data_IF_593605714760
#
_entry.id   IF_593605714760
#
_cell.length_a   1.000
_cell.length_b   1.000
_cell.length_c   1.000
_cell.angle_alpha   90.00
_cell.angle_beta   90.00
_cell.angle_gamma   90.00
#
_symmetry.space_group_name_H-M   'P 1'
#
loop_
_entity.id
_entity.type
_entity.pdbx_description
1 polymer ?
#
# COMPACT_ATOMS: atom_id res chain seq x y z
N UNK A 1 6.09 0.32 -3.86
CA UNK A 1 6.88 1.44 -3.67
C UNK A 1 6.25 1.96 -5.46
N UNK A 2 6.72 1.23 -6.27
CA UNK A 2 6.46 2.02 -7.82
C UNK A 2 5.07 2.80 -8.25
N UNK A 3 3.84 2.20 -8.11
CA UNK A 3 2.81 2.85 -8.16
C UNK A 3 2.55 4.20 -6.94
N UNK A 4 3.14 4.30 -5.98
CA UNK A 4 3.23 5.78 -4.89
C UNK A 4 4.15 6.51 -5.70
N UNK A 5 5.72 5.98 -6.39
CA UNK A 5 6.46 6.74 -7.11
C UNK A 5 5.67 7.65 -8.33
N UNK A 6 4.73 6.56 -9.21
CA UNK A 6 4.19 7.01 -10.12
C UNK A 6 3.24 8.15 -9.71
N UNK A 7 2.13 7.88 -8.68
CA UNK A 7 1.30 8.72 -8.17
C UNK A 7 2.07 10.06 -8.19
N UNK A 8 3.32 10.67 -7.42
CA UNK A 8 4.01 11.59 -7.05
C UNK A 8 4.31 12.32 -8.21
N UNK A 9 4.59 11.58 -9.57
CA UNK A 9 5.41 11.58 -10.76
C UNK A 9 4.36 12.34 -11.84
N UNK A 10 3.34 11.76 -11.59
CA UNK A 10 1.78 12.20 -12.21
C UNK A 10 1.18 13.48 -11.86
N UNK A 11 1.12 13.80 -10.44
CA UNK A 11 1.30 14.89 -9.70
C UNK A 11 1.53 15.84 -10.11
N UNK A 12 3.33 15.92 -9.83
CA UNK A 12 4.40 16.83 -10.66
C UNK A 12 4.10 17.27 -12.10
N UNK A 13 3.70 16.36 -12.71
CA UNK A 13 3.57 16.21 -14.24
C UNK A 13 2.48 17.43 -14.78
N UNK A 14 0.97 17.16 -13.89
CA UNK A 14 -0.12 18.04 -13.53
C UNK A 14 0.32 19.62 -13.05
N UNK A 15 0.95 19.47 -12.16
CA UNK A 15 1.29 21.01 -11.38
C UNK A 15 2.08 21.65 -12.87
N UNK A 16 2.90 21.00 -13.49
CA UNK A 16 3.65 21.26 -14.76
C UNK A 16 3.00 21.74 -16.05
N UNK A 17 1.90 21.15 -16.25
CA UNK A 17 0.79 21.25 -17.16
C UNK A 17 0.08 22.30 -17.32
N UNK A 18 0.81 23.19 -19.08
CA UNK A 18 -0.09 24.40 -18.80
C UNK A 18 -0.99 24.17 -19.93
N UNK A 19 -1.26 23.46 -20.60
CA UNK A 19 -2.34 22.86 -21.37
C UNK A 19 -3.68 22.40 -21.14
N UNK A 20 -5.06 22.75 -20.57
CA UNK A 20 -6.09 22.58 -20.14
C UNK A 20 -6.26 21.16 -20.74
N UNK A 21 -6.25 20.82 -22.05
CA UNK A 21 -6.01 19.05 -22.57
C UNK A 21 -5.34 18.27 -21.71
N UNK A 22 -4.37 18.64 -21.95
CA UNK A 22 -3.19 17.75 -20.86
C UNK A 22 -3.63 17.90 -19.50
N UNK A 23 -3.69 18.80 -18.89
CA UNK A 23 -4.16 19.02 -17.61
C UNK A 23 -5.47 18.29 -17.00
N UNK A 24 -6.41 17.87 -17.90
CA UNK A 24 -7.93 17.08 -17.91
C UNK A 24 -7.14 15.58 -18.06
N UNK A 25 -6.12 15.23 -18.60
CA UNK A 25 -5.65 13.91 -18.91
C UNK A 25 -5.01 13.53 -17.84
N UNK A 26 -3.83 14.15 -17.35
CA UNK A 26 -3.01 13.66 -15.94
C UNK A 26 -4.05 13.60 -15.10
N UNK A 27 -4.86 14.65 -14.96
CA UNK A 27 -6.20 14.85 -13.49
C UNK A 27 -6.64 13.56 -13.27
N UNK A 28 -7.10 13.24 -14.68
CA UNK A 28 -8.18 11.52 -15.08
C UNK A 28 -7.25 10.38 -14.39
N UNK A 29 -5.77 10.24 -14.99
CA UNK A 29 -4.56 9.61 -14.57
C UNK A 29 -4.50 9.00 -13.39
N UNK A 30 -4.22 10.24 -12.70
CA UNK A 30 -4.07 10.45 -11.02
C UNK A 30 -4.93 10.14 -10.51
N UNK A 31 -6.31 10.51 -10.55
CA UNK A 31 -7.92 10.21 -10.17
C UNK A 31 -7.62 8.14 -10.25
N UNK A 32 -7.90 7.73 -11.79
CA UNK A 32 -7.76 5.99 -11.80
C UNK A 32 -6.65 5.59 -10.86
N UNK A 33 -5.19 6.63 -10.89
CA UNK A 33 -4.31 5.48 -9.90
C UNK A 33 -4.66 5.40 -8.80
N UNK A 34 -5.07 6.04 -8.24
CA UNK A 34 -5.51 6.87 -6.63
C UNK A 34 -6.65 5.61 -6.10
N UNK A 35 -7.63 5.56 -7.09
CA UNK A 35 -8.85 4.86 -6.99
C UNK A 35 -8.25 3.43 -6.90
N UNK A 36 -7.15 3.12 -7.83
CA UNK A 36 -6.41 1.92 -7.88
C UNK A 36 -5.58 1.00 -6.86
N UNK A 37 -5.39 2.26 -6.38
CA UNK A 37 -4.49 2.17 -5.08
C UNK A 37 -5.16 2.01 -3.56
N UNK A 38 -6.23 2.74 -3.55
CA UNK A 38 -7.38 2.38 -2.55
C UNK A 38 -7.73 0.95 -2.79
N UNK A 39 -8.33 0.42 -3.66
CA UNK A 39 -8.89 -0.58 -3.71
C UNK A 39 -7.57 -2.12 -3.16
N UNK A 40 -6.78 -1.85 -4.10
CA UNK A 40 -5.62 -2.53 -3.30
C UNK A 40 -5.48 -2.52 -1.41
N UNK A 41 -5.25 -1.08 -1.07
CA UNK A 41 -5.70 -1.17 0.47
C UNK A 41 -6.51 -1.57 1.11
N UNK A 42 -7.90 -1.40 0.64
CA UNK A 42 -8.83 -2.40 1.09
C UNK A 42 -9.24 -3.70 0.91
N UNK A 43 -8.19 -4.10 -0.04
CA UNK A 43 -8.86 -5.39 -0.54
C UNK A 43 -7.47 -6.66 0.52
N UNK A 44 -6.47 -5.98 0.70
CA UNK A 44 -5.38 -6.50 1.73
C UNK A 44 -5.76 -6.45 3.93
N UNK A 45 -6.64 -4.98 3.68
CA UNK A 45 -6.68 -5.14 4.93
C UNK A 45 -7.96 -5.91 5.07
N UNK A 46 -9.23 -6.26 4.04
CA UNK A 46 -10.06 -7.10 4.15
C UNK A 46 -9.83 -8.72 4.44
N UNK A 47 -8.18 -8.59 3.31
CA UNK A 47 -7.85 -10.14 3.25
C UNK A 47 -7.49 -10.60 5.02
N UNK A 48 -6.57 -9.79 5.28
CA UNK A 48 -6.00 -9.63 7.25
C UNK A 48 -7.24 -9.53 8.19
N UNK A 49 -8.16 -8.92 7.98
CA UNK A 49 -9.19 -8.98 8.92
C UNK A 49 -9.97 -10.88 8.62
N UNK A 50 -10.11 -11.75 7.75
CA UNK A 50 -10.58 -12.39 7.35
C UNK A 50 -9.81 -13.62 8.35
N UNK A 51 -8.35 -13.02 8.08
CA UNK A 51 -7.54 -13.67 9.09
C UNK A 51 -7.21 -13.66 10.11
N UNK A 52 -8.15 -14.30 11.70
CA UNK A 52 -7.67 -13.75 12.77
C UNK A 52 -6.26 -13.85 13.49
N UNK A 53 -5.44 -14.80 13.21
CA UNK A 53 -4.24 -14.92 13.46
C UNK A 53 -3.14 -13.55 12.57
N UNK A 54 -3.60 -13.14 11.61
CA UNK A 54 -3.16 -12.00 10.72
C UNK A 54 -3.56 -10.59 11.45
N UNK A 55 -4.49 -10.85 11.86
CA UNK A 55 -5.39 -9.51 12.19
C UNK A 55 -4.62 -9.39 13.99
N UNK A 56 -4.62 -10.59 14.92
CA UNK A 56 -4.29 -10.29 15.77
C UNK A 56 -2.66 -9.62 15.95
N UNK A 57 -2.00 -10.41 14.83
CA UNK A 57 -0.59 -10.18 14.61
C UNK A 57 -0.23 -8.72 14.62
N UNK A 58 -1.06 -8.03 13.28
CA UNK A 58 -1.27 -6.55 13.03
C UNK A 58 -1.50 -5.74 14.11
N UNK A 59 -2.32 -6.65 14.93
CA UNK A 59 -3.02 -5.80 16.36
C UNK A 59 -1.65 -5.19 17.23
N UNK A 60 -0.78 -6.41 17.25
CA UNK A 60 0.32 -6.09 18.05
C UNK A 60 0.96 -5.67 17.64
N UNK A 61 1.67 -5.52 16.37
CA UNK A 61 2.59 -4.54 15.85
C UNK A 61 1.93 -3.08 15.80
N UNK A 62 0.89 -2.56 15.45
CA UNK A 62 0.32 -1.04 15.92
C UNK A 62 0.28 -0.99 17.08
N UNK A 63 0.82 -1.68 18.02
CA UNK A 63 0.54 -1.11 19.28
C UNK A 63 2.34 -0.58 19.37
N UNK A 64 3.16 -0.55 18.75
CA UNK A 64 4.52 -0.17 18.97
C UNK A 64 4.00 1.51 18.48
N UNK A 65 4.64 2.09 19.44
CA UNK A 65 4.57 4.03 19.19
C UNK A 65 5.31 3.95 17.70
N UNK A 66 5.33 4.30 16.59
CA UNK A 66 5.10 5.05 15.02
C UNK A 66 4.96 3.62 14.39
N UNK A 67 4.52 2.84 14.66
CA UNK A 67 4.07 1.48 13.36
C UNK A 67 2.23 1.72 13.65
N UNK A 68 2.71 2.38 12.05
CA UNK A 68 1.03 2.62 11.63
C UNK A 68 0.95 1.27 10.75
N UNK A 69 -0.49 1.42 10.35
CA UNK A 69 -1.16 0.17 9.58
C UNK A 69 -0.49 -0.12 8.08
N UNK A 70 0.43 0.79 7.83
CA UNK A 70 1.06 0.71 6.37
C UNK A 70 2.20 -0.21 6.41
N UNK A 71 3.07 0.27 7.41
CA UNK A 71 3.88 -0.42 8.31
C UNK A 71 3.72 -1.34 8.90
N UNK A 72 3.06 -2.03 9.58
CA UNK A 72 2.57 -3.29 10.25
C UNK A 72 2.63 -4.20 9.28
N UNK A 73 1.18 -3.81 7.97
CA UNK A 73 1.44 -4.07 6.68
C UNK A 73 2.62 -5.40 6.10
N UNK A 74 3.33 -4.07 5.96
CA UNK A 74 4.72 -3.96 5.42
C UNK A 74 5.57 -5.75 6.48
N UNK A 75 5.78 -5.25 7.69
CA UNK A 75 6.16 -6.29 7.94
C UNK A 75 5.45 -7.63 8.62
N UNK A 76 4.16 -7.41 8.49
CA UNK A 76 3.40 -8.99 8.37
C UNK A 76 3.96 -9.77 6.88
N UNK A 77 3.91 -9.08 5.80
CA UNK A 77 4.26 -9.18 4.10
C UNK A 77 5.83 -9.89 4.79
N UNK A 78 6.69 -9.34 5.09
CA UNK A 78 8.11 -10.02 4.87
C UNK A 78 8.09 -11.30 6.14
N UNK A 79 7.22 -10.49 7.01
CA UNK A 79 7.28 -11.85 8.11
C UNK A 79 6.16 -13.06 7.75
N UNK A 80 5.45 -13.20 7.06
CA UNK A 80 4.90 -14.04 5.88
C UNK A 80 5.77 -14.91 5.36
N UNK A 81 6.61 -14.45 4.94
CA UNK A 81 7.91 -15.18 3.76
C UNK A 81 8.97 -15.64 5.23
N UNK A 82 9.30 -14.84 6.11
CA UNK A 82 10.29 -15.65 7.19
C UNK A 82 9.71 -16.70 8.08
N UNK A 83 7.99 -16.26 8.17
CA UNK A 83 7.53 -17.33 9.11
C UNK A 83 7.31 -18.76 7.91
N UNK A 84 7.17 -18.75 6.61
CA UNK A 84 6.90 -20.00 5.83
C UNK A 84 8.91 -20.51 6.32
N UNK A 85 9.62 -19.92 6.34
CA UNK A 85 10.92 -20.53 6.72
C UNK A 85 11.02 -20.97 8.28
N UNK A 86 9.90 -21.83 8.53
CA UNK A 86 10.07 -22.32 9.72
C UNK A 86 11.39 -23.09 9.79
N UNK A 87 12.48 -22.82 10.39
CA UNK A 87 13.22 -24.02 11.18
C UNK A 87 13.34 -25.72 11.03
N UNK A 88 13.44 -25.68 9.72
CA UNK A 88 13.96 -27.28 9.33
C UNK A 88 14.90 -27.24 8.20
N UNK A 89 15.68 -26.05 7.53
CA UNK A 89 16.38 -26.19 6.91
C UNK A 89 17.79 -25.62 7.06
N UNK A 90 18.55 -26.32 8.25
CA UNK A 90 20.18 -26.29 8.59
C UNK A 90 20.39 -27.06 7.91
#
# INVERSE_FOLDING_TARGET
QAAIAERTALGNRLAAATSAFLRRELATRLRTLERHIARLDSTIDAMIRADHELDRKARILRSIPGVGPVTSLAFLAQLGELGRITAKQA
#
